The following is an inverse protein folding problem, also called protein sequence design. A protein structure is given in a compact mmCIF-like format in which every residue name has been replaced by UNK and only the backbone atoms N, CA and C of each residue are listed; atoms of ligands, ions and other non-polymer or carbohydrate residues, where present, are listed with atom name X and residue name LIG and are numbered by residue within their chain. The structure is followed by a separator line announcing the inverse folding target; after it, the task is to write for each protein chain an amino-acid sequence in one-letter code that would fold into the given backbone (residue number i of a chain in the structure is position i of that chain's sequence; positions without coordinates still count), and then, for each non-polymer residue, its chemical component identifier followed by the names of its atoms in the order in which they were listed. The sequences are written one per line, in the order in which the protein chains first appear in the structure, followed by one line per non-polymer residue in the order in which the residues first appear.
data_IF_349140953134
#
_entry.id   IF_349140953134
#
_cell.length_a   1.000
_cell.length_b   1.000
_cell.length_c   1.000
_cell.angle_alpha   90.00
_cell.angle_beta   90.00
_cell.angle_gamma   90.00
#
_symmetry.space_group_name_H-M   'P 1'
#
loop_
_entity.id
_entity.type
_entity.pdbx_description
1 polymer ?
#
# COMPACT_ATOMS: atom_id res chain seq x y z
N UNK A 1 23.79 3.89 -9.61
CA UNK A 1 22.56 3.95 -10.18
C UNK A 1 21.84 4.23 -9.58
N UNK A 2 20.76 5.13 -9.04
CA UNK A 2 19.86 5.59 -8.19
C UNK A 2 18.44 5.64 -8.54
N UNK A 3 18.03 4.96 -9.99
CA UNK A 3 16.57 4.04 -10.13
C UNK A 3 16.26 3.42 -9.78
N UNK A 4 15.43 3.59 -9.56
CA UNK A 4 14.34 1.99 -8.96
C UNK A 4 13.98 0.84 -9.92
N UNK A 5 14.33 0.08 -9.65
CA UNK A 5 14.16 -1.51 -10.32
C UNK A 5 12.51 -1.29 -10.83
N UNK A 6 12.32 -2.24 -11.67
CA UNK A 6 11.22 -2.42 -12.68
C UNK A 6 9.88 -2.73 -11.54
N UNK A 7 10.37 -4.11 -10.55
CA UNK A 7 9.20 -3.99 -9.74
C UNK A 7 8.71 -3.21 -8.82
N UNK A 8 9.83 -1.84 -7.89
CA UNK A 8 9.70 -1.11 -7.22
C UNK A 8 8.90 0.17 -7.56
N UNK A 9 9.34 0.29 -9.58
CA UNK A 9 8.45 1.43 -9.77
C UNK A 9 6.88 0.65 -9.97
N UNK A 10 7.16 -0.43 -10.23
CA UNK A 10 5.40 -1.03 -10.47
C UNK A 10 5.19 -0.94 -9.39
N UNK A 11 5.22 -1.32 -8.02
CA UNK A 11 4.67 -1.30 -6.57
C UNK A 11 4.40 0.14 -6.11
N UNK A 12 5.29 1.48 -6.16
CA UNK A 12 5.14 2.61 -6.49
C UNK A 12 3.73 3.07 -7.25
N UNK A 13 3.82 2.59 -8.48
CA UNK A 13 2.47 3.25 -9.25
C UNK A 13 1.54 2.55 -8.50
N UNK A 14 1.13 1.06 -8.33
CA UNK A 14 -0.16 1.07 -7.84
C UNK A 14 -0.53 1.49 -6.54
N UNK A 15 0.79 1.75 -5.54
CA UNK A 15 0.22 2.27 -4.60
C UNK A 15 -0.14 3.57 -4.28
N UNK A 16 0.23 4.84 -5.08
CA UNK A 16 -0.22 5.53 -6.14
C UNK A 16 -1.49 5.59 -6.19
N UNK A 17 -2.17 4.76 -7.53
CA UNK A 17 -2.98 5.31 -8.24
C UNK A 17 -4.20 4.61 -6.81
N UNK A 18 -3.93 3.41 -5.80
CA UNK A 18 -5.16 3.05 -5.18
C UNK A 18 -5.27 4.73 -4.07
N UNK A 19 -3.95 5.25 -3.73
CA UNK A 19 -4.20 6.46 -2.67
C UNK A 19 -4.50 7.52 -3.46
N UNK A 20 -4.57 7.92 -4.58
CA UNK A 20 -4.88 9.15 -5.45
C UNK A 20 -6.82 8.63 -5.58
N UNK A 21 -7.15 7.38 -5.68
CA UNK A 21 -8.42 6.99 -6.35
C UNK A 21 -9.54 6.69 -4.95
N UNK A 22 -8.89 5.64 -3.82
CA UNK A 22 -9.53 5.25 -2.77
C UNK A 22 -9.39 6.40 -1.66
N UNK A 23 -8.40 6.66 -1.11
CA UNK A 23 -7.78 7.21 0.16
C UNK A 23 -7.74 9.00 0.08
N UNK A 24 -7.76 9.58 -0.98
CA UNK A 24 -7.39 10.96 -1.11
C UNK A 24 -9.13 11.44 -1.00
N UNK A 25 -10.22 11.51 -1.59
CA UNK A 25 -11.10 11.79 -1.21
C UNK A 25 -11.84 11.54 0.27
N UNK A 26 -11.24 10.81 1.08
CA UNK A 26 -11.84 10.26 2.66
C UNK A 26 -10.52 11.07 3.70
N UNK A 27 -9.73 11.50 3.34
CA UNK A 27 -8.45 11.68 3.79
C UNK A 27 -8.86 12.55 5.01
N UNK A 28 -9.53 13.96 4.84
CA UNK A 28 -9.93 15.05 5.84
C UNK A 28 -10.71 13.96 7.22
N UNK A 29 -11.92 13.41 6.20
CA UNK A 29 -12.91 12.54 7.54
C UNK A 29 -11.61 11.86 8.54
N UNK A 30 -11.01 10.57 7.52
CA UNK A 30 -10.05 9.76 8.31
C UNK A 30 -9.37 10.82 9.52
N UNK A 31 -8.83 11.69 9.21
CA UNK A 31 -8.09 13.09 10.44
C UNK A 31 -8.99 13.16 11.36
N UNK A 32 -9.75 13.73 11.01
CA UNK A 32 -11.00 14.28 11.78
C UNK A 32 -11.52 13.16 12.78
N UNK A 33 -11.34 11.76 12.18
CA UNK A 33 -12.31 11.11 13.20
C UNK A 33 -10.98 10.06 14.05
N UNK A 34 -9.79 10.27 13.42
CA UNK A 34 -8.97 9.82 14.07
C UNK A 34 -9.31 7.72 13.71
N UNK A 35 -9.57 8.20 12.81
CA UNK A 35 -9.83 6.25 12.47
C UNK A 35 -9.63 5.82 11.08
N UNK A 36 -9.27 4.73 10.79
CA UNK A 36 -8.87 3.63 9.36
C UNK A 36 -10.21 3.26 9.62
N UNK A 37 -11.08 3.18 8.09
CA UNK A 37 -11.91 1.93 8.26
C UNK A 37 -11.43 0.69 8.07
N UNK A 38 -12.10 -0.34 8.51
CA UNK A 38 -11.44 -1.88 8.53
C UNK A 38 -11.02 -1.90 6.94
N UNK A 39 -12.27 -1.35 6.05
CA UNK A 39 -12.21 -1.77 4.42
C UNK A 39 -11.20 -1.24 3.92
N UNK A 40 -10.82 -0.18 4.15
CA UNK A 40 -9.40 0.73 3.39
C UNK A 40 -8.45 -0.61 3.72
N UNK A 41 -8.21 -0.79 5.58
CA UNK A 41 -7.05 -1.53 5.63
C UNK A 41 -7.25 -3.50 5.04
N UNK A 42 -8.40 -4.01 4.65
CA UNK A 42 -8.72 -4.94 3.46
C UNK A 42 -8.12 -4.81 2.23
N UNK A 43 -8.67 -3.35 1.85
CA UNK A 43 -8.27 -3.65 0.63
C UNK A 43 -6.61 -3.27 0.56
N UNK A 44 -6.24 -2.31 1.25
CA UNK A 44 -4.50 -2.42 1.49
C UNK A 44 -3.98 -4.10 1.56
N UNK A 45 -4.53 -4.89 2.55
CA UNK A 45 -4.09 -6.52 2.60
C UNK A 45 -4.10 -6.79 0.99
N UNK A 46 -5.10 -6.54 0.45
CA UNK A 46 -5.68 -7.36 -1.07
C UNK A 46 -4.56 -7.30 -2.13
N UNK A 47 -3.76 -5.46 -1.35
CA UNK A 47 -2.75 -5.18 -2.76
C UNK A 47 -1.33 -5.70 -2.23
N UNK A 48 -1.21 -6.29 -0.94
CA UNK A 48 0.12 -6.52 -0.63
C UNK A 48 0.77 -5.74 0.04
N UNK A 49 0.00 -4.31 0.68
CA UNK A 49 0.53 -3.80 1.27
C UNK A 49 0.94 -3.51 3.23
N UNK A 50 0.19 -4.44 3.62
CA UNK A 50 0.01 -5.20 4.77
C UNK A 50 0.87 -6.22 4.97
N UNK A 51 2.33 -5.98 5.21
CA UNK A 51 3.54 -6.83 4.60
C UNK A 51 4.11 -7.09 3.53
N UNK A 52 4.76 -5.68 2.76
CA UNK A 52 5.34 -5.83 2.06
C UNK A 52 6.55 -6.83 1.51
N UNK A 53 7.52 -6.62 3.45
CA UNK A 53 8.52 -7.34 3.19
C UNK A 53 8.33 -8.58 3.79
N UNK A 54 6.90 -9.21 4.14
CA UNK A 54 6.72 -10.67 4.74
C UNK A 54 6.82 -11.91 3.76
N UNK A 55 7.58 -12.68 3.97
CA UNK A 55 7.85 -14.12 2.78
C UNK A 55 6.27 -14.56 3.03
N UNK A 56 6.20 -14.34 1.47
CA UNK A 56 4.50 -15.10 0.41
C UNK A 56 4.22 -15.93 1.16
N UNK A 57 4.84 -17.09 2.28
CA UNK A 57 4.15 -18.34 2.92
C UNK A 57 3.66 -17.85 4.52
N UNK A 58 3.80 -16.55 4.54
CA UNK A 58 2.93 -15.82 5.49
C UNK A 58 2.28 -15.13 5.22
N UNK A 59 1.98 -14.81 3.53
CA UNK A 59 0.82 -13.89 3.27
C UNK A 59 1.41 -12.14 2.95
N UNK A 60 2.74 -12.16 2.53
CA UNK A 60 3.78 -11.39 2.12
C UNK A 60 4.01 -11.17 0.22
N UNK A 61 4.80 -10.12 -0.04
CA UNK A 61 5.07 -9.77 -1.14
C UNK A 61 6.25 -10.23 -1.60
N UNK A 62 7.48 -10.87 -0.23
CA UNK A 62 8.86 -10.94 -0.22
C UNK A 62 9.75 -9.42 -0.67
N UNK A 63 9.01 -8.53 -0.74
CA UNK A 63 9.91 -7.14 -1.57
C UNK A 63 10.88 -6.88 -0.66
N UNK A 64 11.88 -6.35 -1.67
CA UNK A 64 13.66 -5.98 -1.29
C UNK A 64 13.01 -4.88 -0.68
N UNK A 65 13.93 -4.52 0.86
CA UNK A 65 13.71 -3.46 1.74
C UNK A 65 14.97 -2.04 0.90
N UNK A 66 14.15 -0.96 0.35
CA UNK A 66 14.88 -0.02 -0.12
C UNK A 66 16.17 0.95 0.73
#
# INVERSE_FOLDING_TARGET
DFNFSQEQDMVRKTVREYAEAELAPIVEDLDRWGHIPPEVLQELASIGLLGVTTESQFGGIDADPV
#
